data_IF_856038048700
#
_entry.id   IF_856038048700
#
_cell.length_a   1.000
_cell.length_b   1.000
_cell.length_c   1.000
_cell.angle_alpha   90.00
_cell.angle_beta   90.00
_cell.angle_gamma   90.00
#
_symmetry.space_group_name_H-M   'P 1'
#
loop_
_entity.id
_entity.type
_entity.pdbx_description
1 polymer ?
#
# COMPACT_ATOMS: atom_id res chain seq x y z
N UNK A 1 -6.77 -6.95 4.67
CA UNK A 1 -6.00 -7.92 4.81
C UNK A 1 -4.40 -7.21 4.88
N UNK A 2 -3.66 -6.44 4.21
CA UNK A 2 -2.26 -6.06 4.71
C UNK A 2 -2.89 -5.09 6.73
N UNK A 3 -3.70 -4.40 6.61
CA UNK A 3 -3.62 -3.57 7.95
C UNK A 3 -3.52 -4.72 9.15
N UNK A 4 -4.50 -6.08 8.54
CA UNK A 4 -4.52 -6.86 9.58
C UNK A 4 -3.19 -7.37 9.97
N UNK A 5 -2.48 -7.83 9.30
CA UNK A 5 -0.96 -8.14 9.40
C UNK A 5 -0.40 -7.06 10.55
N UNK A 6 -0.74 -6.02 10.20
CA UNK A 6 0.18 -4.74 11.26
C UNK A 6 -0.50 -5.47 12.84
N UNK A 7 -2.18 -5.54 12.55
CA UNK A 7 -2.50 -5.92 14.23
C UNK A 7 -1.89 -7.00 14.87
N UNK A 8 -1.66 -8.14 13.58
CA UNK A 8 -1.40 -9.23 14.08
C UNK A 8 0.44 -9.68 14.31
N UNK A 9 0.97 -8.47 13.96
CA UNK A 9 2.06 -8.60 14.63
C UNK A 9 2.62 -7.77 15.55
N UNK A 10 1.63 -7.04 16.24
CA UNK A 10 1.38 -5.75 17.29
C UNK A 10 0.88 -7.24 18.52
N UNK A 11 -0.17 -7.89 17.89
CA UNK A 11 -0.32 -9.17 19.21
C UNK A 11 0.24 -10.31 19.67
N UNK A 12 1.15 -10.61 18.77
CA UNK A 12 2.59 -11.66 18.64
C UNK A 12 3.00 -11.18 19.32
N UNK A 13 3.55 -9.86 19.53
CA UNK A 13 5.20 -8.98 20.70
C UNK A 13 4.70 -9.31 21.67
N UNK A 14 5.73 -10.27 22.47
CA UNK A 14 5.66 -10.18 24.08
C UNK A 14 6.08 -9.27 25.17
N UNK A 15 6.10 -8.31 24.15
CA UNK A 15 6.23 -7.13 24.80
C UNK A 15 5.03 -5.74 24.61
N UNK A 16 4.83 -5.80 23.70
CA UNK A 16 2.81 -5.38 23.67
C UNK A 16 2.32 -6.03 24.23
N UNK A 17 1.08 -4.88 24.79
CA UNK A 17 -0.21 -5.30 24.98
C UNK A 17 -0.95 -5.30 23.23
N UNK A 18 -2.14 -6.04 23.41
CA UNK A 18 -2.95 -6.33 22.56
C UNK A 18 -3.53 -5.31 21.70
N UNK A 19 -3.33 -5.29 20.33
CA UNK A 19 -4.02 -4.15 20.09
C UNK A 19 -5.33 -3.75 19.83
N UNK A 20 -5.82 -2.54 20.22
CA UNK A 20 -7.17 -2.21 19.51
C UNK A 20 -7.38 -2.27 18.02
N UNK A 21 -8.51 -3.06 18.14
CA UNK A 21 -8.72 -3.46 16.58
C UNK A 21 -10.03 -2.64 15.78
N UNK A 22 -9.93 -1.75 15.04
CA UNK A 22 -11.42 -1.13 13.92
C UNK A 22 -11.18 -1.86 13.01
N UNK A 23 -11.98 -2.91 13.06
CA UNK A 23 -12.45 -3.88 11.63
C UNK A 23 -12.97 -2.97 10.70
N UNK A 24 -12.90 -3.39 9.84
CA UNK A 24 -13.99 -2.91 8.24
C UNK A 24 -14.25 -4.36 7.67
N UNK A 25 -15.35 -4.38 6.99
CA UNK A 25 -15.47 -5.64 5.98
C UNK A 25 -14.65 -5.23 4.66
N UNK A 26 -14.79 -5.84 3.81
CA UNK A 26 -13.92 -6.08 2.38
C UNK A 26 -14.25 -5.30 1.92
N UNK A 27 -13.77 -4.05 0.81
CA UNK A 27 -14.38 -3.50 0.10
C UNK A 27 -14.41 -2.17 0.94
N UNK A 28 -14.09 -1.63 1.79
CA UNK A 28 -14.47 -0.83 3.03
C UNK A 28 -13.08 -0.52 4.01
N UNK A 29 -13.29 0.61 4.19
CA UNK A 29 -12.42 1.05 5.76
C UNK A 29 -13.12 1.28 7.05
N UNK A 30 -12.17 1.66 8.05
CA UNK A 30 -12.53 2.09 8.77
C UNK A 30 -11.18 2.62 9.71
N UNK A 31 -11.50 4.12 9.88
CA UNK A 31 -10.17 4.81 10.83
C UNK A 31 -10.26 4.48 12.46
N UNK A 32 -9.04 4.54 12.70
CA UNK A 32 -9.03 4.25 14.06
C UNK A 32 -9.81 5.43 14.97
N UNK A 33 -9.83 5.36 16.28
CA UNK A 33 -10.69 6.59 17.22
C UNK A 33 -9.69 6.88 18.44
N UNK A 34 -9.74 7.98 18.98
CA UNK A 34 -8.62 8.22 20.05
C UNK A 34 -9.11 7.39 21.10
N UNK A 35 -8.24 6.60 21.04
CA UNK A 35 -8.26 5.59 22.49
C UNK A 35 -7.48 5.63 23.81
N UNK A 36 -8.04 5.33 24.83
CA UNK A 36 -6.85 5.88 26.00
C UNK A 36 -5.46 4.52 25.88
N UNK A 37 -4.83 5.06 26.41
CA UNK A 37 -3.43 3.82 26.66
C UNK A 37 -3.23 3.41 25.11
N UNK A 38 -3.81 3.94 24.24
CA UNK A 38 -3.27 3.73 23.14
C UNK A 38 -2.05 4.77 22.50
N UNK A 39 -0.60 4.82 22.19
CA UNK A 39 0.54 5.73 21.78
C UNK A 39 0.98 5.18 20.63
N UNK A 40 0.18 4.65 19.62
CA UNK A 40 0.72 3.96 18.27
C UNK A 40 -0.97 3.85 17.59
N UNK A 41 -1.08 4.25 16.16
CA UNK A 41 -2.38 4.26 15.31
C UNK A 41 -1.84 4.07 13.85
N UNK A 42 -2.22 2.73 13.73
CA UNK A 42 -1.48 1.90 12.48
C UNK A 42 -2.74 2.36 11.14
N UNK A 43 -2.60 1.69 10.15
CA UNK A 43 -3.57 1.18 8.98
C UNK A 43 -2.73 1.52 7.44
N UNK A 44 -3.10 0.70 6.36
CA UNK A 44 -3.03 0.80 5.35
C UNK A 44 -3.51 1.94 4.32
N UNK A 45 -2.45 2.85 3.89
CA UNK A 45 -2.59 3.56 3.05
C UNK A 45 -3.80 3.57 1.55
N UNK A 46 -3.40 2.09 1.48
CA UNK A 46 -3.65 1.36 0.18
C UNK A 46 -4.04 -0.37 0.62
N UNK A 47 -4.88 -1.19 0.74
CA UNK A 47 -5.06 -1.86 0.73
C UNK A 47 -5.08 -2.36 -0.48
N UNK A 48 -4.06 -3.25 -0.85
CA UNK A 48 -3.76 -3.66 -2.18
C UNK A 48 -4.82 -4.92 -2.66
N UNK A 49 -5.30 -5.80 -1.31
CA UNK A 49 -6.05 -6.77 -1.36
C UNK A 49 -7.42 -6.58 -1.83
N UNK A 50 -8.10 -5.73 -1.51
CA UNK A 50 -9.32 -5.21 -2.02
C UNK A 50 -9.18 -3.79 -2.94
N UNK A 51 -8.32 -3.29 -3.23
CA UNK A 51 -8.68 -1.92 -3.75
C UNK A 51 -9.24 -0.74 -2.95
N UNK A 52 -9.13 -0.98 -1.48
CA UNK A 52 -9.51 0.47 -1.26
C UNK A 52 -8.53 1.32 -0.71
N UNK A 53 -8.67 2.43 -0.48
CA UNK A 53 -7.66 3.53 -0.10
C UNK A 53 -8.27 4.20 1.34
N UNK A 54 -7.12 4.34 1.97
CA UNK A 54 -8.03 5.32 3.49
C UNK A 54 -7.26 6.50 3.79
N UNK A 55 -8.22 7.31 3.72
CA UNK A 55 -7.51 8.48 3.96
C UNK A 55 -6.13 8.59 5.05
N UNK A 56 -5.71 9.24 4.72
CA UNK A 56 -4.19 9.67 5.29
C UNK A 56 -4.32 10.99 6.19
N UNK A 57 -4.69 10.90 7.34
CA UNK A 57 -5.33 11.70 8.68
C UNK A 57 -5.11 11.13 9.80
N UNK A 58 -4.20 12.22 10.77
CA UNK A 58 -3.91 12.27 11.99
C UNK A 58 -5.11 11.32 13.01
N UNK A 59 -5.59 11.21 14.09
CA UNK A 59 -6.47 11.01 14.60
C UNK A 59 -6.51 12.81 15.70
N UNK A 60 -8.01 12.59 15.78
CA UNK A 60 -7.59 14.00 16.27
C UNK A 60 -7.58 13.62 18.15
N UNK A 61 -6.44 14.60 18.43
CA UNK A 61 -6.14 14.12 19.90
C UNK A 61 -4.98 13.73 20.06
N UNK A 62 -4.38 12.87 19.25
CA UNK A 62 -3.42 11.37 19.15
C UNK A 62 -2.02 12.33 19.22
N UNK A 63 -2.05 13.76 18.49
CA UNK A 63 -0.17 14.17 18.62
C UNK A 63 -0.33 14.90 20.39
N UNK A 64 -1.58 15.33 20.61
CA UNK A 64 -1.80 15.79 21.82
C UNK A 64 -1.12 14.62 23.26
N UNK A 65 -1.86 13.80 23.34
CA UNK A 65 -1.93 12.41 23.81
C UNK A 65 0.25 11.71 23.85
N UNK A 66 0.62 12.27 22.90
CA UNK A 66 2.00 11.86 22.23
C UNK A 66 2.12 10.32 21.48
N UNK A 67 0.66 10.10 21.11
CA UNK A 67 0.99 9.04 19.99
C UNK A 67 1.52 9.52 18.62
N UNK A 68 1.65 8.24 18.15
CA UNK A 68 2.51 8.07 16.79
C UNK A 68 0.96 7.70 15.88
N UNK A 69 1.65 7.95 14.75
CA UNK A 69 0.55 8.10 13.18
C UNK A 69 1.68 7.03 12.23
N UNK A 70 1.66 6.24 11.78
CA UNK A 70 2.12 4.77 11.49
C UNK A 70 1.27 4.20 10.30
N UNK A 71 1.74 4.45 9.09
CA UNK A 71 0.97 3.78 7.74
C UNK A 71 1.99 3.41 6.84
N UNK A 72 1.20 2.28 6.54
CA UNK A 72 1.80 1.44 5.38
C UNK A 72 1.44 2.42 4.52
N UNK A 73 2.60 2.76 3.46
CA UNK A 73 2.26 3.00 2.30
C UNK A 73 2.30 2.20 0.77
N UNK A 74 2.68 1.06 0.97
CA UNK A 74 3.85 0.06 0.46
C UNK A 74 3.16 0.10 -1.40
N UNK A 75 1.66 -0.07 -1.57
CA UNK A 75 1.31 0.59 -2.56
C UNK A 75 0.68 1.69 -2.94
N UNK A 76 0.85 2.74 -2.23
CA UNK A 76 0.25 3.88 -2.30
C UNK A 76 1.39 4.81 -2.64
N UNK A 77 2.60 4.87 -2.00
CA UNK A 77 3.82 5.53 -2.23
C UNK A 77 3.62 5.76 -3.92
N UNK A 78 4.11 6.78 -4.43
CA UNK A 78 4.35 7.05 -5.71
C UNK A 78 3.07 7.03 -6.23
N UNK A 79 1.57 6.56 -5.68
CA UNK A 79 0.27 6.34 -6.65
C UNK A 79 -0.02 7.06 -6.23
N UNK A 80 -0.43 7.13 -4.46
CA UNK A 80 -1.69 8.55 -4.38
C UNK A 80 -1.36 9.60 -3.87
N UNK A 81 -2.09 10.48 -3.69
CA UNK A 81 -1.66 11.73 -2.67
C UNK A 81 -1.63 11.71 -1.47
N UNK A 82 -0.49 12.15 -0.53
CA UNK A 82 -0.49 12.21 0.51
C UNK A 82 0.01 13.31 1.17
N UNK A 83 -0.48 14.31 2.35
CA UNK A 83 0.44 14.80 2.97
C UNK A 83 1.07 13.73 4.43
N UNK A 84 2.00 14.37 3.86
CA UNK A 84 3.08 13.48 5.09
C UNK A 84 3.19 14.15 6.47
N UNK A 85 2.62 15.52 6.35
CA UNK A 85 2.33 16.36 8.15
C UNK A 85 1.56 15.23 9.06
N UNK A 86 0.70 14.59 8.18
CA UNK A 86 -0.45 13.96 9.03
C UNK A 86 0.30 12.50 9.45
N UNK A 87 1.31 12.43 9.26
CA UNK A 87 1.80 10.65 9.41
C UNK A 87 2.99 11.22 10.29
N UNK A 88 3.68 10.10 11.39
CA UNK A 88 4.94 10.29 12.09
C UNK A 88 5.76 9.08 10.95
N UNK A 89 5.17 7.90 10.79
CA UNK A 89 6.36 6.73 9.65
C UNK A 89 5.39 6.59 8.88
N UNK A 90 5.76 7.28 7.32
CA UNK A 90 5.30 6.64 6.02
C UNK A 90 5.62 5.13 5.82
N UNK A 91 6.17 4.61 5.65
CA UNK A 91 7.30 3.36 5.04
C UNK A 91 6.91 2.59 3.80
N UNK A 92 7.23 2.12 3.04
CA UNK A 92 6.90 1.61 1.66
C UNK A 92 7.73 0.47 1.13
N UNK A 93 7.95 -0.19 0.02
CA UNK A 93 8.67 -0.52 -0.68
C UNK A 93 9.19 -0.36 -2.16
N UNK A 94 10.10 -0.41 -2.83
CA UNK A 94 9.92 -0.15 -4.20
C UNK A 94 9.60 -0.82 -5.50
N UNK A 95 8.62 -1.57 -5.00
CA UNK A 95 8.57 -3.23 -5.73
C UNK A 95 7.09 -2.45 -6.58
N UNK A 96 6.65 -1.24 -6.16
CA UNK A 96 5.07 -1.25 -6.85
C UNK A 96 5.22 0.09 -7.53
N UNK A 97 4.79 1.50 -7.22
CA UNK A 97 4.86 2.64 -8.43
C UNK A 97 6.36 2.58 -8.90
N UNK A 98 7.53 2.35 -7.16
CA UNK A 98 8.44 2.90 -8.29
C UNK A 98 9.12 1.57 -9.37
N UNK A 99 8.60 0.80 -9.64
CA UNK A 99 8.79 0.07 -10.83
C UNK A 99 9.90 -0.91 -10.20
N UNK A 100 10.93 -0.85 -9.50
CA UNK A 100 12.12 -1.72 -8.75
C UNK A 100 11.39 -2.87 -8.42
N UNK A 101 12.05 -3.72 -8.21
CA UNK A 101 12.50 -5.17 -7.32
C UNK A 101 12.15 -4.83 -6.02
N UNK A 102 11.63 -6.01 -4.78
CA UNK A 102 11.75 -6.04 -3.55
C UNK A 102 13.34 -5.97 -2.75
N UNK A 103 13.63 -6.33 -1.85
CA UNK A 103 14.58 -6.13 -0.62
C UNK A 103 15.17 -4.77 -0.08
N UNK A 104 14.09 -3.91 -0.45
CA UNK A 104 14.91 -2.36 0.14
C UNK A 104 13.27 -2.06 1.16
N UNK A 105 13.12 -1.06 1.81
CA UNK A 105 12.13 -0.45 2.65
C UNK A 105 12.74 0.98 2.19
N UNK A 106 11.70 1.69 2.74
CA UNK A 106 11.90 3.17 2.69
C UNK A 106 11.09 3.89 3.99
N UNK A 107 11.22 4.17 4.87
CA UNK A 107 10.52 5.21 5.84
C UNK A 107 11.28 6.59 6.02
N UNK A 108 9.51 7.83 5.54
CA UNK A 108 9.90 8.64 5.89
C UNK A 108 9.24 9.14 7.51
N UNK A 109 10.38 9.77 8.43
CA UNK A 109 10.15 9.75 10.44
C UNK A 109 10.12 10.73 10.63
N UNK A 110 9.25 11.51 10.75
CA UNK A 110 8.90 12.44 11.71
C UNK A 110 9.92 12.63 13.04
N UNK A 111 10.28 13.40 13.89
CA UNK A 111 11.67 13.81 15.00
C UNK A 111 11.00 13.02 16.02
N UNK A 112 9.24 12.80 16.07
CA UNK A 112 8.92 12.49 17.51
C UNK A 112 9.18 11.08 17.27
N UNK A 113 9.24 10.41 16.05
CA UNK A 113 9.53 8.67 15.40
C UNK A 113 10.55 8.63 15.63
N UNK A 114 11.37 9.30 15.29
CA UNK A 114 13.07 9.50 15.68
C UNK A 114 13.18 9.20 17.27
N UNK A 115 12.87 9.87 17.96
CA UNK A 115 12.82 9.95 19.34
C UNK A 115 12.16 9.01 20.03
N UNK A 116 11.01 8.66 19.96
CA UNK A 116 10.30 7.41 20.07
C UNK A 116 11.45 6.17 20.21
N UNK A 117 12.02 5.78 18.61
CA UNK A 117 12.83 4.61 18.49
C UNK A 117 14.29 4.83 18.89
N UNK A 118 14.75 5.82 19.39
CA UNK A 118 16.16 6.17 20.45
C UNK A 118 15.19 5.46 21.61
N UNK A 119 14.39 5.95 22.11
CA UNK A 119 13.68 5.92 23.86
C UNK A 119 13.68 4.52 24.06
N UNK A 120 12.87 3.55 22.69
CA UNK A 120 12.88 1.97 22.95
C UNK A 120 13.71 1.21 22.73
N UNK A 121 14.66 1.62 22.27
CA UNK A 121 16.19 0.76 21.94
C UNK A 121 16.90 0.88 23.07
N UNK A 122 17.13 2.23 23.55
CA UNK A 122 18.23 2.30 24.81
C UNK A 122 17.19 1.58 26.24
N UNK A 123 16.01 1.48 26.00
CA UNK A 123 14.70 0.77 27.33
C UNK A 123 15.55 -0.63 27.43
N UNK A 124 15.54 -1.03 25.96
CA UNK A 124 15.97 -2.48 26.01
C UNK A 124 17.20 -3.27 26.47
N UNK A 125 17.84 -2.28 26.26
CA UNK A 125 19.59 -2.60 27.35
C UNK A 125 19.49 -2.24 28.95
N UNK A 126 18.15 -1.87 29.93
CA UNK A 126 17.80 -1.61 30.87
C UNK A 126 18.00 -3.57 31.64
N UNK A 127 18.14 -3.58 32.83
CA UNK A 127 18.04 -4.29 34.20
C UNK A 127 16.82 -4.68 33.84
N UNK A 128 16.01 -6.02 33.54
CA UNK A 128 14.98 -6.22 33.60
C UNK A 128 13.77 -5.92 32.40
N UNK A 129 14.45 -5.27 31.32
CA UNK A 129 14.21 -5.14 29.72
C UNK A 129 13.32 -6.34 29.54
N UNK A 130 11.98 -6.48 28.83
CA UNK A 130 11.69 -7.48 28.23
C UNK A 130 11.86 -7.50 26.82
N UNK A 131 12.66 -6.58 26.52
CA UNK A 131 12.39 -6.48 25.20
C UNK A 131 13.95 -6.71 24.25
N UNK A 132 14.18 -6.93 23.11
CA UNK A 132 15.49 -7.43 22.38
C UNK A 132 15.33 -6.59 20.65
N UNK A 133 16.34 -6.04 20.57
CA UNK A 133 16.03 -5.41 18.95
C UNK A 133 17.43 -5.60 18.61
N UNK A 134 17.35 -6.72 17.43
CA UNK A 134 18.37 -7.15 16.87
C UNK A 134 18.73 -6.47 15.91
N UNK A 135 20.22 -6.45 15.55
CA UNK A 135 20.75 -4.95 14.56
C UNK A 135 20.10 -4.27 13.22
N UNK A 136 19.52 -5.88 12.58
CA UNK A 136 19.61 -5.54 11.64
C UNK A 136 17.70 -5.08 11.48
N UNK A 137 17.07 -4.39 12.61
CA UNK A 137 16.17 -4.39 12.81
C UNK A 137 16.20 -2.93 13.77
N UNK A 138 17.63 -2.55 14.33
CA UNK A 138 17.47 -1.17 14.75
C UNK A 138 17.09 -0.04 13.67
N UNK A 139 16.37 0.70 14.09
CA UNK A 139 15.81 2.14 13.47
C UNK A 139 16.71 2.59 13.46
N UNK A 140 17.56 3.01 15.12
CA UNK A 140 18.34 3.86 15.24
C UNK A 140 19.70 3.71 14.23
N UNK A 141 20.27 2.07 14.15
CA UNK A 141 20.65 1.82 13.58
C UNK A 141 20.65 2.14 11.79
N UNK A 142 19.45 1.66 11.43
CA UNK A 142 19.37 2.31 10.15
C UNK A 142 19.51 3.93 9.64
N UNK A 143 18.85 4.49 10.72
CA UNK A 143 19.33 6.02 10.26
C UNK A 143 20.33 6.71 10.29
N UNK A 144 21.54 6.11 11.39
CA UNK A 144 22.66 6.25 11.50
C UNK A 144 23.14 5.98 10.65
N UNK A 145 23.21 4.39 9.85
CA UNK A 145 23.79 4.70 8.67
C UNK A 145 23.00 5.50 7.45
N UNK A 146 21.94 5.94 7.45
CA UNK A 146 21.42 6.41 6.14
C UNK A 146 21.74 8.11 6.18
N UNK A 147 22.20 8.42 7.28
CA UNK A 147 22.43 10.05 7.54
C UNK A 147 23.99 9.76 6.95
N UNK A 148 24.56 8.86 6.87
CA UNK A 148 26.07 8.99 6.15
C UNK A 148 25.62 7.99 4.61
N UNK A 149 24.85 8.30 3.71
CA UNK A 149 24.67 7.94 2.76
C UNK A 149 24.72 6.10 2.42
N UNK A 150 24.41 5.21 3.49
CA UNK A 150 25.04 4.18 3.86
C UNK A 150 23.86 3.40 4.52
N UNK A 151 23.59 1.86 4.35
CA UNK A 151 23.25 0.89 4.78
C UNK A 151 23.96 0.26 5.86
N UNK A 152 23.21 -0.87 6.36
CA UNK A 152 24.03 -1.54 7.67
C UNK A 152 24.87 -2.21 6.85
N UNK A 153 24.06 -3.44 6.17
CA UNK A 153 25.12 -4.14 4.97
C UNK A 153 24.72 -3.48 3.34
N UNK A 154 25.01 -4.25 2.89
CA UNK A 154 25.42 -4.22 1.17
C UNK A 154 23.94 -4.16 0.88
N UNK A 155 23.42 -3.18 0.18
CA UNK A 155 22.08 -3.05 0.02
C UNK A 155 21.96 -3.73 -1.49
N UNK A 156 20.37 -4.13 -2.11
CA UNK A 156 20.27 -4.61 -3.22
C UNK A 156 20.44 -3.29 -4.63
N UNK A 157 21.94 -3.41 -4.76
CA UNK A 157 21.87 -2.33 -5.32
C UNK A 157 21.44 -2.00 -6.99
N UNK A 158 20.64 -3.16 -7.53
CA UNK A 158 19.96 -2.81 -9.17
C UNK A 158 18.78 -2.23 -8.14
N UNK A 159 18.29 -2.96 -7.49
CA UNK A 159 16.91 -2.38 -6.93
C UNK A 159 17.20 -1.10 -7.11
N UNK A 160 17.87 -0.12 -5.94
CA UNK A 160 18.58 0.79 -5.67
C UNK A 160 18.51 1.60 -7.51
N UNK A 161 19.25 1.60 -8.01
CA UNK A 161 19.34 1.68 -9.93
C UNK A 161 17.88 1.63 -10.33
N UNK A 162 17.48 0.53 -10.09
CA UNK A 162 15.91 1.05 -11.05
C UNK A 162 14.91 1.91 -10.02
N UNK A 163 15.10 2.00 -8.66
CA UNK A 163 13.96 2.83 -8.09
C UNK A 163 14.78 4.27 -8.67
N UNK A 164 15.77 4.60 -8.39
CA UNK A 164 16.34 5.82 -9.16
C UNK A 164 16.21 6.41 -9.72
N UNK A 165 16.44 5.58 -11.04
CA UNK A 165 15.82 5.81 -12.61
C UNK A 165 14.11 6.28 -12.31
N UNK A 166 13.98 5.59 -11.65
CA UNK A 166 12.27 5.39 -12.13
C UNK A 166 11.81 7.06 -11.31
N UNK A 167 12.46 7.40 -9.77
CA UNK A 167 12.05 8.44 -9.51
C UNK A 167 12.53 9.57 -10.20
N UNK A 168 13.49 9.59 -10.56
CA UNK A 168 14.32 10.41 -11.78
C UNK A 168 13.53 10.69 -12.90
N UNK A 169 12.13 9.59 -13.32
CA UNK A 169 11.60 9.58 -14.49
C UNK A 169 10.73 10.08 -13.95
N UNK A 170 9.76 9.77 -12.87
CA UNK A 170 8.57 10.65 -12.18
C UNK A 170 8.67 11.88 -12.37
N UNK A 171 10.04 12.77 -11.27
CA UNK A 171 10.41 14.30 -11.54
C UNK A 171 10.06 14.78 -12.44
N UNK A 172 10.93 14.05 -13.63
CA UNK A 172 10.60 14.51 -14.55
C UNK A 172 9.44 15.00 -15.49
N UNK A 173 8.59 14.16 -15.31
CA UNK A 173 7.14 14.34 -15.91
C UNK A 173 6.51 15.25 -14.98
N UNK A 174 6.65 15.70 -13.91
CA UNK A 174 5.91 16.33 -12.57
C UNK A 174 6.12 16.04 -11.40
N UNK A 175 6.63 15.24 -10.89
CA UNK A 175 6.71 14.58 -9.43
C UNK A 175 5.75 13.57 -9.42
N UNK A 176 5.12 13.66 -8.22
CA UNK A 176 4.16 13.15 -7.30
C UNK A 176 2.55 13.51 -7.97
N UNK A 177 2.70 14.52 -8.15
CA UNK A 177 1.08 15.27 -9.02
C UNK A 177 0.79 14.52 -9.87
N UNK A 178 1.75 14.65 -10.79
CA UNK A 178 1.67 14.49 -12.13
C UNK A 178 1.10 12.48 -12.10
N UNK A 179 2.07 11.82 -10.91
CA UNK A 179 2.01 10.20 -11.16
C UNK A 179 0.70 10.39 -10.01
N UNK A 180 0.37 11.02 -9.43
CA UNK A 180 -1.46 10.59 -8.97
C UNK A 180 -2.44 10.61 -9.77
N UNK A 181 -2.46 11.62 -10.78
CA UNK A 181 -2.95 12.06 -11.54
C UNK A 181 -3.17 11.02 -12.98
N UNK A 182 -2.34 10.37 -12.95
CA UNK A 182 -1.88 9.39 -14.24
C UNK A 182 -2.52 8.41 -13.52
N UNK A 183 -2.14 7.55 -12.61
CA UNK A 183 -3.10 6.78 -11.69
C UNK A 183 -4.65 6.84 -11.58
N UNK A 184 -5.09 8.09 -11.18
CA UNK A 184 -6.25 8.59 -11.26
C UNK A 184 -7.03 8.44 -12.51
N UNK A 185 -6.38 8.90 -13.91
CA UNK A 185 -6.46 8.54 -15.14
C UNK A 185 -6.82 7.14 -15.65
N UNK A 186 -6.46 6.30 -15.20
CA UNK A 186 -5.79 4.62 -15.43
C UNK A 186 -7.44 4.26 -14.89
N UNK A 187 -6.93 4.35 -13.42
CA UNK A 187 -8.07 4.18 -12.82
C UNK A 187 -9.42 4.37 -12.46
N UNK A 188 -9.74 5.80 -13.72
CA UNK A 188 -11.51 6.06 -13.94
C UNK A 188 -11.74 5.39 -15.27
N UNK A 189 -10.83 4.98 -15.91
CA UNK A 189 -11.01 4.12 -17.12
C UNK A 189 -11.92 2.73 -16.40
N UNK A 190 -11.10 1.67 -15.73
CA UNK A 190 -11.69 0.37 -15.44
C UNK A 190 -12.95 0.79 -14.38
N UNK A 191 -13.17 1.89 -13.53
CA UNK A 191 -14.18 2.17 -12.98
C UNK A 191 -15.24 2.42 -13.84
N UNK A 192 -15.03 3.53 -14.99
CA UNK A 192 -16.23 3.52 -15.63
C UNK A 192 -16.79 2.09 -16.39
N UNK A 193 -15.76 1.94 -17.03
CA UNK A 193 -15.75 0.80 -18.00
C UNK A 193 -16.59 -0.32 -17.22
N UNK A 194 -16.34 -0.78 -15.90
CA UNK A 194 -16.94 -1.49 -14.95
C UNK A 194 -18.70 -1.32 -14.50
N UNK A 195 -18.76 0.25 -13.87
CA UNK A 195 -20.33 0.59 -14.23
C UNK A 195 -20.97 0.68 -15.51
N UNK A 196 -20.25 0.31 -16.69
CA UNK A 196 -21.07 0.36 -18.01
C UNK A 196 -21.10 -0.61 -18.03
N UNK A 197 -20.51 -1.62 -17.72
CA UNK A 197 -20.72 -3.49 -18.09
C UNK A 197 -21.59 -3.86 -17.61
N UNK A 198 -22.31 -4.95 -18.56
CA UNK A 198 -23.93 -5.67 -17.99
C UNK A 198 -22.96 -6.96 -16.87
N UNK A 199 -21.92 -7.12 -17.07
CA UNK A 199 -21.27 -8.03 -16.60
C UNK A 199 -20.16 -7.97 -15.18
N UNK A 200 -20.01 -6.69 -15.24
CA UNK A 200 -19.17 -6.21 -14.58
C UNK A 200 -19.56 -5.46 -13.45
N UNK A 201 -18.69 -5.00 -12.24
CA UNK A 201 -19.31 -3.73 -11.18
C UNK A 201 -17.94 -3.65 -10.67
N UNK A 202 -17.47 -2.41 -10.31
CA UNK A 202 -16.68 -1.86 -9.01
C UNK A 202 -16.78 -2.86 -7.73
N UNK A 203 -16.18 -3.39 -6.92
CA UNK A 203 -15.73 -4.17 -5.87
C UNK A 203 -16.00 -3.05 -4.76
N UNK A 204 -15.39 -1.85 -4.87
CA UNK A 204 -15.36 -0.86 -3.83
C UNK A 204 -16.50 -0.11 -4.06
N UNK A 205 -18.08 -0.39 -3.30
CA UNK A 205 -19.01 0.63 -3.65
C UNK A 205 -18.57 2.16 -3.25
N UNK A 206 -18.56 2.25 -2.29
CA UNK A 206 -18.00 3.78 -2.22
C UNK A 206 -16.60 4.53 -3.20
N UNK A 207 -17.82 5.79 -3.52
CA UNK A 207 -16.39 6.20 -4.80
C UNK A 207 -15.03 6.58 -4.42
N UNK A 208 -15.37 7.49 -2.77
CA UNK A 208 -14.81 8.13 -2.22
C UNK A 208 -13.81 6.90 -1.20
N UNK A 209 -14.03 5.68 -1.33
CA UNK A 209 -12.85 4.94 -0.88
C UNK A 209 -12.03 3.87 -2.30
N UNK A 210 -12.64 3.92 -3.15
CA UNK A 210 -11.69 3.57 -4.63
C UNK A 210 -10.14 3.91 -4.14
N UNK A 211 -9.29 2.83 -4.57
CA UNK A 211 -7.86 3.28 -4.74
C UNK A 211 -7.71 3.61 -6.04
N UNK A 212 -6.61 4.69 -6.32
CA UNK A 212 -6.60 4.80 -7.80
C UNK A 212 -5.37 4.54 -8.03
N UNK A 213 -4.69 3.13 -7.51
CA UNK A 213 -3.33 2.83 -7.39
C UNK A 213 -3.67 1.34 -7.72
N UNK A 214 -4.93 0.65 -7.50
CA UNK A 214 -5.07 -0.80 -7.48
C UNK A 214 -6.49 -0.74 -7.41
N UNK A 215 -6.92 -1.63 -9.08
CA UNK A 215 -8.81 -1.38 -9.10
C UNK A 215 -8.94 -2.69 -8.95
N UNK A 216 -10.27 -2.96 -8.34
CA UNK A 216 -11.06 -4.26 -8.14
C UNK A 216 -12.46 -4.17 -8.92
N UNK A 217 -12.62 -5.43 -9.72
CA UNK A 217 -13.97 -5.40 -10.44
C UNK A 217 -14.49 -6.64 -9.98
N UNK A 218 -15.36 -7.04 -9.39
CA UNK A 218 -16.14 -8.12 -9.74
C UNK A 218 -16.76 -8.84 -11.07
N UNK A 219 -16.54 -9.71 -11.57
CA UNK A 219 -17.63 -10.44 -12.55
C UNK A 219 -18.51 -11.11 -11.95
N UNK A 220 -19.86 -10.79 -12.71
CA UNK A 220 -21.31 -11.58 -12.89
C UNK A 220 -20.89 -13.04 -12.87
N UNK A 221 -21.56 -13.76 -12.06
CA UNK A 221 -21.32 -15.42 -12.00
C UNK A 221 -21.61 -15.92 -13.31
N UNK A 222 -22.19 -15.40 -14.52
CA UNK A 222 -22.36 -16.03 -15.92
C UNK A 222 -20.43 -15.73 -16.56
N UNK A 223 -19.77 -14.87 -15.94
CA UNK A 223 -18.71 -15.05 -16.89
C UNK A 223 -17.63 -14.81 -15.98
N UNK A 224 -16.51 -16.09 -15.58
CA UNK A 224 -15.97 -16.82 -14.76
C UNK A 224 -14.53 -15.97 -14.93
N UNK A 225 -13.95 -15.50 -14.31
CA UNK A 225 -12.64 -14.95 -14.09
C UNK A 225 -11.49 -15.55 -14.54
N UNK A 226 -11.01 -16.74 -14.17
CA UNK A 226 -10.94 -17.79 -14.01
C UNK A 226 -10.45 -17.88 -15.72
N UNK A 227 -11.37 -18.47 -16.53
CA UNK A 227 -11.47 -18.37 -18.30
C UNK A 227 -10.88 -17.44 -18.73
N UNK A 228 -11.74 -15.86 -18.39
CA UNK A 228 -11.43 -14.70 -19.29
C UNK A 228 -9.44 -14.52 -18.66
N UNK A 229 -9.33 -14.72 -17.53
CA UNK A 229 -7.46 -14.27 -17.11
C UNK A 229 -6.91 -15.42 -17.95
N UNK A 230 -7.25 -16.97 -18.01
CA UNK A 230 -6.41 -18.06 -18.64
C UNK A 230 -6.44 -17.28 -19.90
N UNK A 231 -7.57 -16.97 -21.40
CA UNK A 231 -7.36 -16.42 -22.46
C UNK A 231 -6.07 -15.36 -22.05
N UNK A 232 -6.28 -14.13 -21.61
CA UNK A 232 -6.04 -13.24 -21.50
C UNK A 232 -4.41 -13.49 -21.21
N UNK A 233 -3.95 -14.55 -20.29
CA UNK A 233 -2.33 -14.88 -20.19
C UNK A 233 -2.21 -15.49 -21.39
N UNK A 234 -2.55 -16.38 -22.12
CA UNK A 234 -2.14 -17.32 -23.33
C UNK A 234 -1.56 -16.15 -25.04
N UNK A 235 -2.37 -14.75 -24.23
CA UNK A 235 -2.11 -13.53 -24.96
C UNK A 235 -1.43 -12.45 -24.98
N UNK A 236 -0.91 -12.71 -23.56
CA UNK A 236 0.16 -12.27 -23.51
C UNK A 236 -0.14 -11.12 -21.99
N UNK A 237 -1.25 -11.09 -21.94
CA UNK A 237 -2.29 -10.42 -20.94
C UNK A 237 -1.72 -10.90 -19.63
N UNK A 238 -1.11 -10.62 -18.51
CA UNK A 238 -0.53 -10.83 -17.37
C UNK A 238 -1.47 -10.17 -15.85
N UNK A 239 -1.10 -11.21 -14.85
CA UNK A 239 -1.42 -10.83 -13.36
C UNK A 239 -2.58 -9.64 -12.86
N UNK A 240 -3.22 -10.04 -14.21
CA UNK A 240 -4.94 -9.02 -13.12
C UNK A 240 -5.64 -10.13 -12.74
N UNK A 241 -5.54 -10.79 -12.04
CA UNK A 241 -6.04 -12.11 -11.21
C UNK A 241 -6.20 -11.33 -9.79
N UNK A 242 -7.68 -11.52 -9.40
CA UNK A 242 -8.10 -11.20 -8.08
C UNK A 242 -6.74 -11.23 -6.88
N UNK A 243 -7.35 -11.22 -5.96
CA UNK A 243 -6.49 -11.50 -4.28
C UNK A 243 -7.07 -12.99 -3.36
N UNK A 244 -6.05 -14.16 -4.10
CA UNK A 244 -6.44 -15.36 -3.68
C UNK A 244 -7.06 -15.74 -2.83
N UNK A 245 -6.79 -15.16 -1.39
CA UNK A 245 -7.22 -15.22 0.09
C UNK A 245 -9.22 -14.36 -0.08
N UNK A 246 -8.99 -13.72 -0.70
CA UNK A 246 -10.34 -12.95 -0.94
C UNK A 246 -11.70 -14.03 -1.44
N UNK A 247 -11.06 -14.81 -2.66
CA UNK A 247 -11.71 -15.89 -2.93
C UNK A 247 -13.11 -15.35 -3.92
N UNK A 248 -12.71 -14.54 -4.42
CA UNK A 248 -14.16 -13.41 -4.91
C UNK A 248 -13.46 -13.57 -6.82
N UNK A 249 -14.53 -13.91 -7.57
CA UNK A 249 -14.63 -14.24 -9.19
C UNK A 249 -14.46 -12.26 -9.76
N UNK A 250 -13.43 -12.06 -9.75
CA UNK A 250 -12.40 -10.79 -9.38
C UNK A 250 -11.23 -11.03 -10.26
N UNK A 251 -11.56 -9.29 -11.06
CA UNK A 251 -10.50 -8.51 -11.72
C UNK A 251 -9.99 -7.74 -10.85
N UNK A 252 -8.48 -7.89 -10.76
CA UNK A 252 -7.47 -6.96 -9.38
C UNK A 252 -6.29 -6.27 -11.00
N UNK A 253 -6.33 -5.00 -10.89
CA UNK A 253 -5.63 -4.43 -11.85
C UNK A 253 -4.87 -3.29 -11.05
N UNK A 254 -3.46 -3.14 -11.41
CA UNK A 254 -2.71 -2.51 -10.43
C UNK A 254 -2.48 -1.38 -11.79
N UNK A 255 -2.36 0.10 -11.30
CA UNK A 255 -2.69 1.05 -12.32
C UNK A 255 -1.47 2.19 -11.81
N UNK A 256 -0.28 1.41 -11.46
CA UNK A 256 1.16 2.26 -11.32
C UNK A 256 1.58 3.31 -12.36
N UNK A 257 2.22 4.27 -11.64
CA UNK A 257 2.59 5.35 -13.06
C UNK A 257 3.05 4.95 -14.26
N UNK A 258 3.90 3.77 -14.24
CA UNK A 258 4.74 2.88 -15.33
C UNK A 258 3.84 2.05 -16.10
N UNK A 259 2.05 2.12 -15.92
CA UNK A 259 1.24 1.05 -16.75
C UNK A 259 0.78 2.80 -17.69
N UNK A 260 0.59 2.52 -19.12
CA UNK A 260 -0.08 3.51 -20.06
C UNK A 260 -1.61 3.63 -19.83
N UNK A 261 -1.76 4.77 -19.35
CA UNK A 261 -3.66 4.54 -19.70
C UNK A 261 -4.43 4.23 -20.97
N UNK A 262 -3.09 3.77 -22.13
CA UNK A 262 -3.95 3.74 -23.40
C UNK A 262 -3.88 2.17 -23.36
N UNK A 263 -2.91 1.45 -22.47
CA UNK A 263 -2.93 0.68 -22.47
C UNK A 263 -4.04 -0.60 -21.11
N UNK A 264 -4.86 0.18 -20.24
CA UNK A 264 -5.61 -0.01 -19.59
C UNK A 264 -6.58 0.22 -20.20
N UNK A 265 -6.99 1.46 -21.17
CA UNK A 265 -7.89 0.86 -22.24
C UNK A 265 -8.27 -0.34 -23.07
N UNK A 266 -7.05 -0.47 -23.59
CA UNK A 266 -6.89 -1.99 -24.35
C UNK A 266 -7.37 -2.95 -23.72
N UNK A 267 -6.95 -3.15 -22.37
CA UNK A 267 -7.32 -4.11 -21.47
C UNK A 267 -9.05 -4.28 -21.36
N UNK A 268 -9.23 -2.99 -20.93
CA UNK A 268 -11.35 -3.32 -21.10
C UNK A 268 -11.89 -3.84 -22.41
N UNK A 269 -11.01 -3.21 -23.56
CA UNK A 269 -11.66 -4.22 -24.54
C UNK A 269 -11.23 -5.42 -25.07
N UNK A 270 -10.16 -6.14 -24.19
CA UNK A 270 -9.42 -7.23 -24.55
C UNK A 270 -10.43 -8.31 -23.67
N UNK A 271 -11.00 -7.90 -22.23
CA UNK A 271 -12.11 -8.43 -21.40
C UNK A 271 -12.94 -8.66 -22.67
N UNK A 272 -13.50 -7.29 -23.25
CA UNK A 272 -15.14 -7.06 -23.24
C UNK A 272 -15.51 -8.07 -24.70
N UNK A 273 -14.04 -8.52 -25.83
CA UNK A 273 -14.04 -9.48 -26.73
C UNK A 273 -13.91 -10.75 -26.01
N UNK A 274 -13.16 -11.43 -25.42
CA UNK A 274 -13.18 -12.16 -24.26
C UNK A 274 -14.57 -12.95 -24.30
N UNK A 275 -15.26 -11.68 -23.46
CA UNK A 275 -16.65 -12.17 -22.82
C UNK A 275 -17.70 -12.72 -23.75
N UNK A 276 -17.26 -12.05 -24.51
CA UNK A 276 -18.22 -12.18 -26.20
C UNK A 276 -17.96 -13.34 -27.19
N UNK A 277 -17.22 -14.05 -26.61
CA UNK A 277 -16.37 -14.79 -27.51
C UNK A 277 -16.73 -15.90 -26.57
N UNK A 278 -16.66 -16.48 -25.47
CA UNK A 278 -16.93 -17.20 -24.15
C UNK A 278 -17.95 -18.22 -24.67
#
# INVERSE_FOLDING_TARGET
SFSAKFAASAANAPFLEDPVLFPGEPGTYRLPELTEGVDTYCWAHNETSTGVAAPIRRVAGSREAGALTVIDGTSAAGALPVDISQTDVYYFSPQKAFGADGGLWVAILSPEAIDRAAGVESSAHLEGAHRWVPPFLSLTTALNNSRKDQTLNTPAVATLIMMENQIRWLNNNGGLAWATTRCAKSASILYSWAERSEYAAPFVVDADARSNAVVTIDLDERVQASQVLSILRENGIVDAAGYRKLGRNQLRVGVFPSVEPADVMAFTKCVDYVVEHL
#
